data_IF_980758777857
#
_entry.id   IF_980758777857
#
_cell.length_a   1.000
_cell.length_b   1.000
_cell.length_c   1.000
_cell.angle_alpha   90.00
_cell.angle_beta   90.00
_cell.angle_gamma   90.00
#
_symmetry.space_group_name_H-M   'P 1'
#
loop_
_entity.id
_entity.type
_entity.pdbx_description
1 polymer ?
#
# COMPACT_ATOMS: atom_id res chain seq x y z
N UNK A 1 6.35 -6.39 27.51
CA UNK A 1 5.71 -6.86 26.17
C UNK A 1 5.51 -8.64 26.73
N UNK A 2 4.41 -9.11 26.47
CA UNK A 2 4.76 -10.59 26.58
C UNK A 2 4.00 -11.28 25.24
N UNK A 3 3.95 -12.62 24.74
CA UNK A 3 3.69 -13.53 23.89
C UNK A 3 2.83 -14.78 24.53
N UNK A 4 1.71 -14.99 24.26
CA UNK A 4 0.91 -15.77 24.70
C UNK A 4 0.55 -17.23 23.52
N UNK A 5 0.79 -18.55 24.23
CA UNK A 5 0.65 -19.63 23.19
C UNK A 5 -0.67 -20.63 23.58
N UNK A 6 -1.78 -20.18 22.66
CA UNK A 6 -3.18 -21.59 22.66
C UNK A 6 -2.72 -22.39 22.29
N UNK A 7 -2.14 -23.62 23.17
CA UNK A 7 -1.83 -24.75 22.53
C UNK A 7 -2.88 -25.30 21.49
N UNK A 8 -4.25 -25.46 22.39
CA UNK A 8 -5.35 -26.50 21.67
C UNK A 8 -5.76 -25.78 20.49
N UNK A 9 -6.03 -24.16 20.20
CA UNK A 9 -6.34 -23.31 19.60
C UNK A 9 -5.33 -22.85 18.22
N UNK A 10 -3.80 -23.58 18.85
CA UNK A 10 -2.91 -23.37 17.69
C UNK A 10 -2.64 -21.65 17.59
N UNK A 11 -3.13 -21.03 18.29
CA UNK A 11 -3.31 -19.59 18.19
C UNK A 11 -1.58 -18.53 19.56
N UNK A 12 -0.83 -17.75 18.62
CA UNK A 12 0.28 -17.38 19.02
C UNK A 12 -0.40 -15.46 19.00
N UNK A 13 -0.57 -14.88 20.32
CA UNK A 13 -1.10 -13.46 20.32
C UNK A 13 0.26 -13.21 21.08
N UNK A 14 1.05 -11.72 20.52
CA UNK A 14 1.73 -10.93 21.07
C UNK A 14 0.79 -9.90 21.92
N UNK A 15 1.34 -9.29 23.10
CA UNK A 15 1.14 -7.86 23.60
C UNK A 15 1.93 -6.99 23.53
N UNK A 16 2.10 -5.55 22.50
CA UNK A 16 3.07 -4.64 22.28
C UNK A 16 3.63 -4.98 21.45
N UNK A 17 4.50 -4.67 21.19
CA UNK A 17 5.52 -4.63 20.10
C UNK A 17 5.80 -5.84 19.32
N UNK A 18 5.83 -5.93 17.98
CA UNK A 18 5.98 -7.33 17.54
C UNK A 18 6.78 -7.12 15.89
N UNK A 19 7.75 -8.51 15.65
CA UNK A 19 8.30 -8.47 14.34
C UNK A 19 8.08 -9.74 13.98
N UNK A 20 7.08 -10.07 12.80
CA UNK A 20 7.08 -11.12 11.92
C UNK A 20 8.16 -11.01 10.67
N UNK A 21 8.66 -12.37 10.58
CA UNK A 21 9.25 -11.87 9.05
C UNK A 21 8.89 -13.62 8.64
N UNK A 22 8.27 -13.17 7.91
CA UNK A 22 7.17 -14.01 6.38
C UNK A 22 8.23 -15.06 6.18
N UNK A 23 7.73 -15.91 5.56
CA UNK A 23 8.90 -17.06 4.66
C UNK A 23 8.86 -16.13 3.12
N UNK A 24 8.31 -15.30 2.75
CA UNK A 24 8.49 -14.32 1.64
C UNK A 24 9.29 -13.37 1.91
N UNK A 25 9.94 -13.20 2.71
CA UNK A 25 10.48 -12.15 3.39
C UNK A 25 10.09 -10.93 3.58
N UNK A 26 8.56 -11.13 4.00
CA UNK A 26 8.21 -9.57 3.72
C UNK A 26 8.07 -9.26 5.60
N UNK A 27 8.88 -8.00 6.35
CA UNK A 27 8.70 -7.70 7.79
C UNK A 27 8.00 -7.09 7.63
N UNK A 28 6.95 -7.55 9.01
CA UNK A 28 5.70 -7.03 9.40
C UNK A 28 6.46 -6.55 10.87
N UNK A 29 5.74 -5.38 11.07
CA UNK A 29 6.32 -4.27 12.48
C UNK A 29 5.05 -4.21 12.84
N UNK A 30 4.45 -4.38 14.14
CA UNK A 30 3.14 -3.86 14.58
C UNK A 30 3.20 -4.32 15.96
N UNK A 31 1.34 -4.05 16.76
CA UNK A 31 1.81 -4.10 18.31
C UNK A 31 0.65 -5.28 18.26
N UNK A 32 0.26 -6.11 19.45
CA UNK A 32 -0.71 -7.42 19.26
C UNK A 32 -1.21 -7.82 18.33
N UNK A 33 0.26 -8.42 17.59
CA UNK A 33 -0.40 -9.32 16.40
C UNK A 33 -0.87 -10.83 16.79
N UNK A 34 -1.67 -11.05 15.56
CA UNK A 34 -2.07 -12.66 16.50
C UNK A 34 -1.94 -13.68 15.10
N UNK A 35 -1.40 -14.51 14.74
CA UNK A 35 -1.12 -15.94 14.28
C UNK A 35 -2.27 -16.96 14.67
N UNK A 36 -2.93 -17.28 13.71
CA UNK A 36 -3.82 -18.16 13.64
C UNK A 36 -2.70 -19.54 13.10
N UNK A 37 -2.36 -20.45 13.43
CA UNK A 37 -1.97 -21.45 12.74
C UNK A 37 -3.12 -22.73 12.24
N UNK A 38 -4.10 -22.42 13.37
CA UNK A 38 -5.34 -23.15 12.19
C UNK A 38 -6.24 -23.03 10.34
N UNK A 39 -6.25 -21.38 11.13
CA UNK A 39 -6.90 -20.45 9.43
C UNK A 39 -5.77 -20.15 9.03
N UNK A 40 -4.67 -20.13 9.24
CA UNK A 40 -3.55 -19.75 8.25
C UNK A 40 -3.67 -18.18 7.88
N UNK A 41 -3.94 -17.20 9.08
CA UNK A 41 -3.83 -16.08 9.36
C UNK A 41 -2.97 -15.73 10.32
N UNK A 42 -2.07 -14.35 10.02
CA UNK A 42 -1.92 -13.60 10.62
C UNK A 42 -2.64 -12.12 10.64
N UNK A 43 -2.66 -11.16 11.85
CA UNK A 43 -3.56 -9.60 11.59
C UNK A 43 -3.21 -9.31 12.79
N UNK A 44 -3.37 -7.91 12.45
CA UNK A 44 -3.36 -6.63 13.85
C UNK A 44 -4.23 -5.91 13.61
N UNK A 45 -5.00 -5.38 14.60
CA UNK A 45 -6.01 -4.37 14.42
C UNK A 45 -5.10 -3.06 14.85
N UNK A 46 -3.75 -2.91 14.80
CA UNK A 46 -3.78 -1.89 15.23
C UNK A 46 -2.06 -1.41 14.47
N UNK A 47 -1.99 -0.17 14.52
CA UNK A 47 -1.14 0.43 13.45
C UNK A 47 -0.25 -0.62 12.87
N UNK A 48 0.58 -1.08 11.79
CA UNK A 48 1.53 -1.69 11.16
C UNK A 48 1.83 -0.89 10.17
N UNK A 49 3.61 -1.68 10.30
CA UNK A 49 3.90 -1.46 8.90
C UNK A 49 5.03 -2.97 8.42
N UNK A 50 4.50 -2.61 7.21
CA UNK A 50 5.70 -4.17 6.44
C UNK A 50 6.30 -3.32 5.58
N UNK A 51 7.43 -4.02 5.66
CA UNK A 51 8.56 -3.60 4.50
C UNK A 51 8.95 -5.07 3.38
N UNK A 52 8.56 -4.63 2.17
CA UNK A 52 8.65 -5.78 1.34
C UNK A 52 9.67 -6.05 0.85
N UNK A 53 10.42 -7.01 -0.26
CA UNK A 53 10.70 -7.49 -0.56
C UNK A 53 11.98 -6.25 -1.54
N UNK A 54 11.08 -5.49 -1.97
CA UNK A 54 12.22 -4.50 -2.86
C UNK A 54 12.01 -3.20 -1.90
N UNK A 55 11.66 -3.55 -0.82
CA UNK A 55 11.96 -2.04 0.50
C UNK A 55 11.20 -1.02 0.31
N UNK A 56 9.94 -1.41 -0.45
CA UNK A 56 8.95 -0.29 -0.16
C UNK A 56 8.25 -0.19 1.33
N UNK A 57 7.71 0.69 1.84
CA UNK A 57 7.39 0.98 3.01
C UNK A 57 5.46 0.78 3.02
N UNK A 58 4.74 0.23 4.00
CA UNK A 58 3.45 -0.07 3.68
C UNK A 58 3.20 0.50 5.07
N UNK A 59 2.35 1.67 5.56
CA UNK A 59 1.62 1.73 6.72
C UNK A 59 0.17 1.43 6.97
N UNK A 60 -0.05 0.57 7.90
CA UNK A 60 -1.66 0.03 7.71
C UNK A 60 -1.76 0.64 8.97
N UNK A 61 -3.43 0.74 9.11
CA UNK A 61 -3.78 0.97 10.45
C UNK A 61 -4.88 -0.29 11.14
N UNK A 62 -4.53 -1.65 10.09
CA UNK A 62 -5.24 -2.96 10.10
C UNK A 62 -4.00 -3.80 9.62
N UNK A 63 -4.12 -5.25 9.31
CA UNK A 63 -4.06 -5.81 8.71
C UNK A 63 -4.01 -7.30 8.99
N UNK A 64 -4.64 -8.30 7.42
CA UNK A 64 -4.68 -9.35 7.92
C UNK A 64 -3.98 -10.46 6.12
N UNK A 65 -3.50 -10.62 6.69
CA UNK A 65 -2.41 -11.76 6.01
C UNK A 65 -2.93 -13.20 5.88
N UNK A 66 -3.33 -13.92 4.71
CA UNK A 66 -4.11 -14.88 4.42
C UNK A 66 -2.89 -15.56 3.98
N UNK A 67 -1.42 -16.49 4.57
CA UNK A 67 -0.76 -17.14 4.24
C UNK A 67 -1.09 -17.87 3.13
N UNK A 68 -1.75 -19.13 3.13
CA UNK A 68 -1.75 -19.57 1.66
C UNK A 68 -2.45 -19.42 0.65
N UNK A 69 -3.07 -17.97 0.87
CA UNK A 69 -3.35 -17.62 -0.92
C UNK A 69 -2.09 -16.49 -0.57
N UNK A 70 -1.21 -16.13 0.09
CA UNK A 70 0.16 -14.98 -0.16
C UNK A 70 -0.82 -13.51 -0.55
N UNK A 71 -2.48 -13.30 0.30
CA UNK A 71 -2.39 -11.96 0.69
C UNK A 71 -2.41 -11.14 1.55
N UNK A 72 -2.15 -9.87 1.36
CA UNK A 72 -2.21 -9.01 2.54
C UNK A 72 -3.54 -8.34 2.28
N UNK A 73 -4.84 -8.09 3.16
CA UNK A 73 -6.01 -7.15 2.82
C UNK A 73 -5.53 -6.01 4.39
N UNK A 74 -6.26 -4.53 4.31
CA UNK A 74 -6.29 -3.56 5.34
C UNK A 74 -7.76 -2.80 4.25
N UNK A 75 -7.72 -1.92 5.50
CA UNK A 75 -9.05 -1.13 4.83
C UNK A 75 -8.68 0.03 5.92
N UNK A 76 -9.09 1.26 5.82
CA UNK A 76 -8.59 2.80 6.12
C UNK A 76 -7.42 3.47 6.26
N UNK A 77 -6.70 3.81 6.83
CA UNK A 77 -5.78 4.90 6.07
C UNK A 77 -4.30 4.30 5.55
N UNK A 78 -3.99 3.71 4.64
CA UNK A 78 -3.36 2.64 4.09
C UNK A 78 -2.06 4.04 3.27
N UNK A 79 -1.15 3.86 3.45
CA UNK A 79 0.31 4.35 3.13
C UNK A 79 1.21 3.39 2.55
N UNK A 80 1.44 4.02 1.14
CA UNK A 80 2.75 3.13 0.31
C UNK A 80 4.01 4.20 0.05
N UNK A 81 5.06 4.38 0.67
CA UNK A 81 6.24 4.82 0.00
C UNK A 81 7.04 3.67 -0.69
N UNK A 82 7.55 3.92 -1.88
CA UNK A 82 8.13 2.90 -2.46
C UNK A 82 9.82 3.80 -2.77
N UNK A 83 10.67 3.04 -2.94
CA UNK A 83 12.40 3.22 -3.15
C UNK A 83 12.40 4.44 -3.91
N UNK A 84 12.07 4.98 -4.52
CA UNK A 84 12.21 6.24 -5.32
C UNK A 84 11.44 7.75 -4.64
N UNK A 85 10.41 7.26 -3.43
CA UNK A 85 9.85 8.13 -2.79
C UNK A 85 8.34 8.66 -3.25
N UNK A 86 7.88 7.92 -4.22
CA UNK A 86 6.66 7.97 -4.94
C UNK A 86 5.60 7.58 -3.29
N UNK A 87 4.72 8.74 -3.27
CA UNK A 87 3.63 8.11 -1.86
C UNK A 87 2.57 7.45 -2.98
N UNK A 88 1.78 6.34 -1.88
CA UNK A 88 0.59 5.93 -2.73
C UNK A 88 -0.39 5.80 -1.02
N UNK A 89 -1.60 6.43 -1.41
CA UNK A 89 -2.75 6.29 -0.37
C UNK A 89 -4.07 5.46 -0.75
N UNK A 90 -4.38 4.67 0.07
CA UNK A 90 -5.61 4.09 -0.38
C UNK A 90 -6.43 4.04 1.11
N UNK A 91 -7.88 3.99 0.47
CA UNK A 91 -8.82 3.44 1.64
C UNK A 91 -9.11 1.52 1.70
N UNK A 92 -8.81 1.06 0.47
CA UNK A 92 -8.94 -0.53 0.79
C UNK A 92 -7.67 -0.74 -0.25
N UNK A 93 -6.85 -2.19 0.67
CA UNK A 93 -5.71 -2.81 -0.30
C UNK A 93 -5.82 -3.99 -0.54
N UNK A 94 -5.33 -4.93 -1.76
CA UNK A 94 -5.21 -5.68 -1.84
C UNK A 94 -3.98 -6.03 -2.31
N UNK A 95 -2.84 -7.32 -1.51
CA UNK A 95 -1.66 -7.28 -2.21
C UNK A 95 -1.24 -8.53 -2.40
N UNK A 96 -1.43 -9.65 -3.57
CA UNK A 96 -0.82 -10.37 -3.65
C UNK A 96 0.95 -10.54 -3.85
N UNK A 97 1.15 -11.13 -2.76
CA UNK A 97 3.15 -10.97 -2.53
C UNK A 97 3.71 -12.11 -3.37
N UNK A 98 3.42 -13.22 -3.68
CA UNK A 98 3.68 -14.08 -4.98
C UNK A 98 3.69 -13.26 -6.12
N UNK A 99 2.39 -12.87 -7.00
CA UNK A 99 2.68 -12.27 -8.10
C UNK A 99 3.21 -10.80 -8.00
N UNK A 100 3.37 -10.14 -6.98
CA UNK A 100 3.88 -8.72 -6.68
C UNK A 100 2.55 -7.45 -7.36
N UNK A 101 1.45 -8.11 -7.26
CA UNK A 101 0.26 -7.41 -7.82
C UNK A 101 -0.62 -6.55 -6.56
N UNK A 102 -0.52 -5.34 -6.68
CA UNK A 102 -1.34 -4.28 -5.69
C UNK A 102 -2.90 -4.16 -6.50
N UNK A 103 -4.17 -4.50 -5.93
CA UNK A 103 -4.98 -3.73 -5.69
C UNK A 103 -5.71 -2.31 -4.63
N UNK A 104 -6.07 -1.54 -5.16
CA UNK A 104 -6.28 -0.62 -4.09
C UNK A 104 -7.49 -0.16 -4.73
N UNK A 105 -8.52 0.93 -3.85
CA UNK A 105 -9.06 1.92 -3.90
C UNK A 105 -8.82 2.95 -3.26
N UNK A 106 -10.28 4.18 -3.94
CA UNK A 106 -9.59 6.01 -3.43
C UNK A 106 -8.43 6.25 -3.35
N UNK A 107 -7.78 6.36 -4.55
CA UNK A 107 -6.05 6.12 -4.54
C UNK A 107 -5.93 7.91 -4.50
N UNK A 108 -4.58 8.10 -4.01
CA UNK A 108 -3.88 9.35 -4.17
C UNK A 108 -2.84 9.29 -4.11
N UNK A 109 -1.99 9.05 -5.72
CA UNK A 109 -0.24 8.79 -5.63
C UNK A 109 -0.01 10.87 -6.38
N UNK A 110 1.28 10.36 -5.14
CA UNK A 110 2.01 11.59 -5.17
C UNK A 110 3.55 11.00 -6.04
N UNK A 111 3.96 11.79 -6.95
CA UNK A 111 4.93 10.87 -7.51
C UNK A 111 5.96 11.97 -7.38
N UNK A 112 7.53 11.66 -7.46
CA UNK A 112 8.76 12.34 -7.20
C UNK A 112 8.79 13.24 -8.24
N UNK A 113 9.36 14.03 -7.70
CA UNK A 113 10.00 15.07 -9.44
C UNK A 113 11.03 14.83 -10.02
N UNK A 114 11.73 13.93 -9.48
CA UNK A 114 12.93 13.66 -10.51
C UNK A 114 12.24 12.52 -11.80
N UNK A 115 11.40 12.17 -11.82
CA UNK A 115 10.72 11.26 -12.81
C UNK A 115 10.12 11.97 -13.82
N UNK A 116 9.95 13.32 -14.22
CA UNK A 116 9.64 14.07 -14.76
C UNK A 116 10.12 15.24 -14.88
N UNK A 117 11.12 15.70 -14.49
CA UNK A 117 11.90 16.98 -14.53
C UNK A 117 11.39 17.81 -15.19
N UNK A 118 10.78 18.38 -14.21
CA UNK A 118 10.04 19.49 -13.81
C UNK A 118 9.96 20.16 -12.66
N UNK A 119 9.83 21.79 -12.89
CA UNK A 119 10.06 22.60 -11.90
C UNK A 119 9.58 22.14 -10.32
N UNK A 120 10.45 22.44 -9.21
CA UNK A 120 10.08 21.43 -8.00
C UNK A 120 8.90 21.68 -7.32
N UNK A 121 8.02 23.06 -7.62
CA UNK A 121 6.84 23.48 -7.24
C UNK A 121 5.84 22.57 -7.95
N UNK A 122 5.71 21.53 -9.23
CA UNK A 122 5.19 21.14 -9.43
C UNK A 122 5.18 19.85 -9.32
N UNK A 123 4.28 18.85 -8.41
CA UNK A 123 4.33 17.53 -7.87
C UNK A 123 3.52 16.49 -8.65
N UNK A 124 2.90 16.22 -9.44
CA UNK A 124 2.64 14.74 -10.17
C UNK A 124 1.86 14.17 -9.34
N UNK A 125 0.80 14.33 -9.76
CA UNK A 125 -0.46 13.50 -8.74
C UNK A 125 -1.67 12.75 -9.81
N UNK A 126 -1.44 11.82 -9.23
CA UNK A 126 -3.08 11.05 -9.65
C UNK A 126 -4.07 10.52 -8.73
N UNK A 127 -5.25 11.22 -9.01
CA UNK A 127 -6.49 10.27 -7.70
C UNK A 127 -7.40 9.85 -8.73
N UNK A 128 -7.52 8.43 -8.23
CA UNK A 128 -8.17 7.69 -9.03
C UNK A 128 -8.98 6.70 -8.28
N UNK A 129 -10.30 6.22 -8.19
CA UNK A 129 -11.34 5.39 -7.70
C UNK A 129 -10.67 4.00 -7.37
N UNK A 130 -9.99 3.36 -8.38
CA UNK A 130 -9.39 2.23 -8.29
C UNK A 130 -7.83 2.14 -9.55
N UNK A 131 -6.83 1.53 -8.56
CA UNK A 131 -5.92 1.08 -9.48
C UNK A 131 -5.11 -0.52 -8.77
N UNK A 132 -4.68 -0.99 -10.13
CA UNK A 132 -4.03 -2.09 -10.34
C UNK A 132 -2.58 -1.80 -10.73
N UNK A 133 -1.65 -2.12 -9.20
CA UNK A 133 0.01 -2.38 -10.15
C UNK A 133 0.27 -3.79 -10.35
N UNK A 134 1.22 -4.23 -11.04
CA UNK A 134 1.49 -5.05 -11.28
C UNK A 134 3.07 -4.70 -12.25
N UNK A 135 3.82 -5.78 -12.10
CA UNK A 135 5.59 -5.55 -12.32
C UNK A 135 6.03 -4.80 -13.63
N UNK A 136 4.54 -4.89 -14.38
CA UNK A 136 4.50 -3.89 -15.61
C UNK A 136 4.02 -2.61 -16.14
N UNK A 137 3.10 -2.69 -15.72
CA UNK A 137 1.79 -2.01 -15.41
C UNK A 137 1.11 -1.14 -14.27
N UNK A 138 0.70 -0.09 -14.49
CA UNK A 138 0.02 0.28 -13.36
C UNK A 138 -1.20 1.13 -13.97
N UNK A 139 -2.42 0.55 -13.72
CA UNK A 139 -3.78 1.10 -14.52
C UNK A 139 -4.74 1.75 -12.93
N UNK A 140 -4.97 2.72 -13.36
CA UNK A 140 -5.61 3.73 -12.65
C UNK A 140 -7.29 3.98 -13.46
N UNK A 141 -8.13 3.88 -12.69
CA UNK A 141 -9.70 3.48 -13.33
C UNK A 141 -10.40 4.87 -12.81
N UNK A 142 -10.88 5.84 -13.64
CA UNK A 142 -11.44 6.64 -13.39
C UNK A 142 -10.53 8.19 -12.68
N UNK A 143 -9.59 8.07 -13.52
CA UNK A 143 -8.09 8.84 -13.17
C UNK A 143 -8.43 10.26 -13.29
N UNK A 144 -7.96 10.77 -12.44
CA UNK A 144 -7.29 12.63 -12.45
C UNK A 144 -6.13 12.75 -12.44
N UNK A 145 -5.24 13.31 -13.13
CA UNK A 145 -3.62 13.85 -13.50
C UNK A 145 -3.48 15.05 -13.54
N UNK A 146 -2.79 15.76 -12.37
CA UNK A 146 -2.29 17.15 -12.55
C UNK A 146 -0.78 17.61 -11.99
N UNK A 147 -0.20 18.26 -12.47
CA UNK A 147 1.00 19.00 -12.10
C UNK A 147 0.67 20.22 -10.59
N UNK A 148 -0.12 20.47 -10.62
CA UNK A 148 -0.47 21.66 -10.02
C UNK A 148 -0.73 21.60 -8.74
N UNK A 149 -0.15 21.73 -7.78
CA UNK A 149 -1.00 22.30 -6.23
C UNK A 149 -2.81 22.44 -6.36
N UNK A 150 -3.28 22.04 -5.29
CA UNK A 150 -4.44 22.95 -4.50
C UNK A 150 -3.79 24.16 -4.19
N UNK A 151 -5.21 25.23 -4.42
CA UNK A 151 -4.51 26.39 -4.45
C UNK A 151 -5.67 26.12 -2.69
N UNK A 152 -5.06 26.92 -2.10
CA UNK A 152 -5.54 26.86 -0.21
C UNK A 152 -7.61 27.06 -0.33
N UNK A 153 -7.76 27.31 -0.85
CA UNK A 153 -9.77 28.17 -1.45
C UNK A 153 -9.91 27.30 -2.60
N UNK A 154 -9.13 26.54 -3.48
CA UNK A 154 -9.77 26.05 -4.72
C UNK A 154 -9.71 24.41 -4.50
N UNK A 155 -10.98 23.97 -4.61
CA UNK A 155 -10.77 22.44 -4.11
C UNK A 155 -10.46 21.74 -5.43
N UNK A 156 -10.21 22.49 -6.14
CA UNK A 156 -9.67 21.88 -7.77
C UNK A 156 -8.12 22.56 -8.32
N UNK A 157 -6.94 21.62 -8.69
CA UNK A 157 -6.45 22.36 -9.44
C UNK A 157 -6.44 23.22 -10.79
N UNK A 158 -5.89 23.98 -11.03
CA UNK A 158 -6.04 24.71 -11.78
C UNK A 158 -6.05 24.11 -13.60
N UNK A 159 -5.48 22.98 -13.88
CA UNK A 159 -5.91 22.05 -15.24
C UNK A 159 -5.63 20.44 -14.22
N UNK A 160 -6.11 20.27 -15.06
CA UNK A 160 -6.26 18.37 -14.68
C UNK A 160 -6.88 17.79 -16.03
N UNK A 161 -6.26 16.53 -15.95
CA UNK A 161 -6.68 15.45 -17.12
C UNK A 161 -7.54 14.54 -16.64
N UNK A 162 -8.65 14.45 -17.01
CA UNK A 162 -9.42 13.16 -16.66
C UNK A 162 -9.77 12.12 -17.62
N UNK A 163 -9.15 10.88 -17.37
CA UNK A 163 -9.65 9.61 -18.31
C UNK A 163 -10.30 9.08 -17.19
N UNK A 164 -11.60 8.11 -18.45
CA UNK A 164 -11.48 6.30 -17.93
C UNK A 164 -10.21 5.55 -17.46
N UNK A 165 -9.70 6.05 -18.05
CA UNK A 165 -8.38 5.13 -17.86
C UNK A 165 -6.75 5.85 -17.57
N UNK A 166 -6.25 5.74 -16.98
CA UNK A 166 -4.89 5.90 -17.17
C UNK A 166 -4.08 4.72 -16.74
N UNK A 167 -2.97 4.39 -17.82
CA UNK A 167 -2.13 3.31 -18.28
C UNK A 167 -0.39 3.98 -18.02
N UNK A 168 0.05 3.80 -16.89
CA UNK A 168 1.71 4.06 -16.77
C UNK A 168 2.42 2.63 -17.17
N UNK A 169 3.29 2.57 -18.23
CA UNK A 169 4.30 1.44 -18.61
C UNK A 169 5.06 1.59 -17.52
N UNK A 170 5.57 0.54 -16.86
CA UNK A 170 6.86 0.85 -15.80
C UNK A 170 7.93 0.55 -16.47
N UNK A 171 7.85 0.01 -17.75
CA UNK A 171 8.96 -0.55 -18.71
C UNK A 171 9.26 0.66 -19.80
N UNK A 172 8.75 0.99 -20.19
CA UNK A 172 8.74 2.27 -21.08
C UNK A 172 8.72 3.93 -20.54
N UNK A 173 8.50 3.74 -19.02
CA UNK A 173 8.40 4.85 -18.17
C UNK A 173 7.87 5.95 -18.93
N UNK A 174 6.43 4.88 -19.31
CA UNK A 174 5.72 6.42 -20.00
C UNK A 174 4.04 6.21 -19.29
#
# INVERSE_FOLDING_TARGET
EYAEYYENEKVFKSKGYTKVITSDKYIIEGSDIVIDNKKKIINSKKNSKILDQDKNQIYLENFEYLIEENIFKSIGNIKITDINDNSFEFSQIYINTKKKEVLGTDIKAFMNDDAFKIHPKNKPRIFANSLKLDNEKNIFNKGIFTLCDFRKNDKCPPWSIQSTKILHDNKKKT
#
